data_IF_496537715218
#
_entry.id   IF_496537715218
#
_cell.length_a   1.000
_cell.length_b   1.000
_cell.length_c   1.000
_cell.angle_alpha   90.00
_cell.angle_beta   90.00
_cell.angle_gamma   90.00
#
_symmetry.space_group_name_H-M   'P 1'
#
loop_
_entity.id
_entity.type
_entity.pdbx_description
1 polymer ?
#
# COMPACT_ATOMS: atom_id res chain seq x y z
N UNK A 1 -11.37 -8.74 12.37
CA UNK A 1 -11.54 -7.39 12.24
C UNK A 1 -10.61 -6.93 11.46
N UNK A 2 -10.79 -5.57 10.98
CA UNK A 2 -9.47 -5.57 9.81
C UNK A 2 -8.77 -4.43 10.83
N UNK A 3 -7.18 -4.64 10.44
CA UNK A 3 -6.02 -3.65 10.69
C UNK A 3 -5.57 -3.22 9.46
N UNK A 4 -6.13 -1.84 9.55
CA UNK A 4 -5.23 -0.61 8.70
C UNK A 4 -4.29 -0.05 8.77
N UNK A 5 -3.40 -0.02 8.00
CA UNK A 5 -1.96 0.15 8.13
C UNK A 5 -2.01 1.55 6.40
N UNK A 6 -1.85 2.76 6.97
CA UNK A 6 -1.74 3.92 6.26
C UNK A 6 -0.45 4.76 6.55
N UNK A 7 0.24 4.42 4.95
CA UNK A 7 1.66 4.71 4.69
C UNK A 7 1.93 6.22 3.94
N UNK A 8 2.00 7.34 4.73
CA UNK A 8 2.45 8.92 3.69
C UNK A 8 3.68 9.18 3.96
N UNK A 9 4.86 8.37 3.80
CA UNK A 9 6.14 9.27 4.32
C UNK A 9 6.56 10.12 2.67
N UNK A 10 7.29 11.22 3.47
CA UNK A 10 7.83 12.20 2.93
C UNK A 10 9.88 11.35 1.89
N UNK A 11 9.15 10.15 1.30
CA UNK A 11 10.12 9.69 0.63
C UNK A 11 10.48 10.40 -1.22
N UNK A 12 11.56 10.61 -1.44
CA UNK A 12 11.60 10.96 -2.46
C UNK A 12 11.09 10.11 -4.08
N UNK A 13 9.91 10.46 -4.65
CA UNK A 13 9.52 9.35 -5.28
C UNK A 13 10.26 7.97 -6.13
N UNK A 14 9.64 6.87 -5.59
CA UNK A 14 10.31 5.57 -6.33
C UNK A 14 11.98 5.74 -5.02
N UNK A 15 12.42 5.95 -4.19
CA UNK A 15 13.61 5.52 -4.09
C UNK A 15 13.25 4.76 -2.71
N UNK A 16 12.29 4.71 -2.10
CA UNK A 16 12.10 3.76 -0.70
C UNK A 16 12.94 4.67 0.62
N UNK A 17 13.38 6.01 0.33
CA UNK A 17 14.18 6.76 0.93
C UNK A 17 15.73 6.23 1.43
N UNK A 18 16.50 6.76 2.03
CA UNK A 18 18.11 6.49 2.42
C UNK A 18 18.16 5.07 2.55
N UNK A 19 17.67 4.95 3.17
CA UNK A 19 17.44 2.88 3.12
C UNK A 19 17.11 1.60 1.98
N UNK A 20 16.40 2.87 0.79
CA UNK A 20 16.24 1.58 -0.02
C UNK A 20 14.11 1.77 0.28
N UNK A 21 14.04 1.00 -0.82
CA UNK A 21 12.60 -0.05 -0.99
C UNK A 21 12.40 -1.10 0.04
N UNK A 22 13.92 -2.09 0.22
CA UNK A 22 13.46 -3.39 0.99
C UNK A 22 13.27 -2.60 2.66
N UNK A 23 14.06 -1.57 3.17
CA UNK A 23 14.14 -0.83 4.27
C UNK A 23 12.83 -0.50 4.52
N UNK A 24 12.32 0.36 4.21
CA UNK A 24 10.91 0.60 4.17
C UNK A 24 9.62 -0.12 3.87
N UNK A 25 9.80 -1.46 2.77
CA UNK A 25 9.08 -2.07 3.34
C UNK A 25 8.64 -3.01 4.42
N UNK A 26 10.44 -3.86 4.55
CA UNK A 26 10.21 -4.03 6.43
C UNK A 26 9.85 -3.62 7.39
N UNK A 27 10.14 -1.80 7.39
CA UNK A 27 9.36 -1.43 8.50
C UNK A 27 8.12 -1.33 8.43
N UNK A 28 7.71 -1.43 7.36
CA UNK A 28 6.01 -1.08 7.31
C UNK A 28 5.50 -2.24 7.50
N UNK A 29 5.89 -4.10 7.08
CA UNK A 29 4.98 -4.86 7.61
C UNK A 29 5.43 -5.05 8.87
N UNK A 30 6.26 -4.51 9.51
CA UNK A 30 7.09 -4.82 11.05
C UNK A 30 6.04 -4.43 11.88
N UNK A 31 5.63 -3.33 11.26
CA UNK A 31 4.36 -2.45 12.25
C UNK A 31 3.26 -3.54 11.93
N UNK A 32 2.93 -3.49 11.01
CA UNK A 32 1.71 -4.64 10.74
C UNK A 32 1.99 -6.00 11.08
N UNK A 33 2.89 -7.05 11.49
CA UNK A 33 3.10 -7.84 12.04
C UNK A 33 3.14 -7.98 13.89
N UNK A 34 3.78 -7.12 14.03
CA UNK A 34 3.57 -6.77 15.63
C UNK A 34 2.42 -5.69 16.27
N UNK A 35 1.32 -5.37 15.42
CA UNK A 35 0.35 -4.49 15.91
C UNK A 35 -0.92 -5.63 15.65
N UNK A 36 -0.88 -6.03 14.73
CA UNK A 36 -2.32 -6.84 14.10
C UNK A 36 -1.86 -8.32 14.65
N UNK A 37 -3.30 -9.01 14.55
CA UNK A 37 -3.61 -10.19 15.25
C UNK A 37 -3.20 -10.89 14.16
N UNK A 38 -2.75 -12.53 14.15
CA UNK A 38 -2.89 -13.43 12.97
C UNK A 38 -4.36 -13.57 12.37
N UNK A 39 -5.28 -13.62 12.74
CA UNK A 39 -6.46 -13.64 12.77
C UNK A 39 -7.18 -12.35 11.92
N UNK A 40 -6.73 -11.29 12.21
CA UNK A 40 -7.10 -9.68 11.72
C UNK A 40 -6.98 -10.14 9.76
N UNK A 41 -7.88 -9.57 9.32
CA UNK A 41 -7.65 -9.04 7.93
C UNK A 41 -6.83 -7.80 7.32
N UNK A 42 -5.97 -8.05 6.81
CA UNK A 42 -4.51 -6.67 7.40
C UNK A 42 -5.10 -5.61 5.97
N UNK A 43 -4.95 -4.93 5.72
CA UNK A 43 -4.93 -3.70 4.36
C UNK A 43 -4.17 -2.80 4.59
N UNK A 44 -3.39 -2.52 3.51
CA UNK A 44 -2.30 -1.42 3.58
C UNK A 44 -2.60 -0.55 2.69
N UNK A 45 -2.63 0.88 2.78
CA UNK A 45 -3.06 1.59 1.88
C UNK A 45 -2.25 3.10 1.86
N UNK A 46 -2.16 3.82 0.99
CA UNK A 46 -1.88 5.25 1.16
C UNK A 46 -1.37 5.88 -0.35
N UNK A 47 -0.39 7.48 -0.25
CA UNK A 47 0.58 7.38 -0.85
C UNK A 47 1.94 7.03 -0.61
N UNK A 48 2.31 6.42 -1.31
CA UNK A 48 3.54 5.15 -1.21
C UNK A 48 4.39 6.27 -1.06
N UNK A 49 4.69 7.32 -2.30
CA UNK A 49 5.87 8.05 -2.97
C UNK A 49 6.37 6.85 -4.02
N UNK A 50 5.87 5.80 -4.21
CA UNK A 50 6.13 5.06 -5.24
C UNK A 50 5.44 4.55 -6.29
N UNK A 51 5.85 4.36 -7.64
CA UNK A 51 4.63 4.16 -8.63
C UNK A 51 5.10 2.42 -8.53
N UNK A 52 3.97 1.96 -9.48
CA UNK A 52 3.48 0.35 -9.74
C UNK A 52 4.84 -0.09 -10.04
N UNK A 53 5.78 0.25 -10.51
CA UNK A 53 6.85 -0.32 -11.40
C UNK A 53 7.86 0.00 -10.37
N UNK A 54 7.80 0.53 -9.16
CA UNK A 54 9.26 0.93 -7.86
C UNK A 54 9.72 -0.18 -7.22
N UNK A 55 10.61 -0.31 -6.96
CA UNK A 55 11.36 -1.30 -6.15
C UNK A 55 10.18 -1.31 -4.96
N UNK A 56 10.11 -0.21 -4.49
CA UNK A 56 8.54 -0.04 -3.19
C UNK A 56 7.75 -1.01 -3.40
N UNK A 57 7.02 -0.49 -4.33
CA UNK A 57 6.03 -1.73 -4.58
C UNK A 57 5.82 -2.84 -5.27
N UNK A 58 7.29 -2.93 -5.85
CA UNK A 58 7.31 -4.48 -6.12
C UNK A 58 7.75 -5.81 -4.95
N UNK A 59 8.53 -4.64 -4.19
CA UNK A 59 8.56 -5.65 -2.64
C UNK A 59 7.51 -5.75 -1.81
N UNK A 60 6.57 -4.79 -2.09
CA UNK A 60 5.28 -4.91 -1.00
C UNK A 60 4.74 -6.46 -1.84
N UNK A 61 4.27 -6.01 -3.16
CA UNK A 61 3.74 -7.13 -3.96
C UNK A 61 4.15 -8.64 -3.87
N UNK A 62 5.28 -8.89 -3.35
CA UNK A 62 5.75 -10.06 -3.24
C UNK A 62 5.23 -10.72 -1.57
N UNK A 63 5.04 -10.09 -0.56
CA UNK A 63 4.35 -9.99 0.67
C UNK A 63 3.48 -9.85 0.96
N UNK A 64 2.02 -8.92 -0.03
CA UNK A 64 0.88 -8.49 0.15
C UNK A 64 0.41 -8.41 -1.31
N UNK A 65 -0.97 -8.49 -1.51
CA UNK A 65 -1.59 -8.69 -2.64
C UNK A 65 -1.94 -7.30 -3.13
N UNK A 66 -1.28 -6.44 -4.33
CA UNK A 66 -1.14 -5.33 -5.06
C UNK A 66 -3.41 -5.63 -5.28
N UNK A 67 -4.25 -4.61 -4.47
CA UNK A 67 -5.54 -4.58 -4.99
C UNK A 67 -5.61 -3.27 -6.04
N UNK A 68 -4.72 -2.61 -5.97
CA UNK A 68 -5.45 -0.95 -6.78
C UNK A 68 -3.54 -0.49 -7.01
N UNK A 69 -3.38 0.57 -7.52
CA UNK A 69 -2.41 1.48 -7.76
C UNK A 69 -2.57 2.70 -8.98
N UNK A 70 -2.08 3.81 -8.53
CA UNK A 70 -1.92 4.73 -9.37
C UNK A 70 -1.03 5.97 -9.17
N UNK A 71 -0.11 6.21 -10.12
CA UNK A 71 0.95 7.17 -9.86
C UNK A 71 1.78 6.14 -8.56
N UNK A 72 1.63 7.34 -7.72
CA UNK A 72 2.29 6.71 -6.24
C UNK A 72 1.57 6.16 -5.22
N UNK A 73 0.31 6.17 -5.32
CA UNK A 73 -0.61 5.65 -4.68
C UNK A 73 -0.54 3.84 -4.71
N UNK A 74 -0.91 3.07 -3.71
CA UNK A 74 -1.24 1.43 -3.28
C UNK A 74 -2.20 1.46 -2.38
N UNK A 75 -2.81 0.36 -3.15
CA UNK A 75 -3.84 -0.28 -1.96
C UNK A 75 -3.08 -2.23 -2.07
N UNK A 76 -3.05 -2.42 -0.94
CA UNK A 76 -2.91 -3.65 -0.37
C UNK A 76 -3.18 -4.74 0.42
N UNK A 77 -3.81 -5.90 0.30
CA UNK A 77 -4.32 -6.79 1.44
C UNK A 77 -4.12 -8.14 1.37
N UNK A 78 -4.03 -8.59 2.36
CA UNK A 78 -3.48 -10.13 2.96
C UNK A 78 -4.18 -10.82 2.21
N UNK A 79 -5.43 -10.89 1.34
CA UNK A 79 -5.96 -11.42 0.59
C UNK A 79 -6.03 -11.09 -0.76
N UNK A 80 -6.16 -11.48 -1.89
CA UNK A 80 -6.17 -10.96 -3.09
C UNK A 80 -7.72 -10.36 -3.70
N UNK A 81 -8.65 -10.96 -3.25
CA UNK A 81 -10.44 -11.11 -3.50
C UNK A 81 -11.06 -9.58 -3.08
N UNK A 82 -11.33 -8.68 -4.18
CA UNK A 82 -11.81 -7.51 -4.31
C UNK A 82 -11.57 -7.31 -5.61
N UNK A 83 -12.39 -5.99 -6.11
CA UNK A 83 -12.28 -5.06 -7.16
C UNK A 83 -11.84 -3.33 -6.46
N UNK A 84 -11.39 -2.59 -7.67
CA UNK A 84 -11.07 -1.43 -7.88
C UNK A 84 -11.37 -0.21 -8.73
N UNK A 85 -11.82 0.71 -8.50
CA UNK A 85 -11.82 1.46 -9.24
C UNK A 85 -11.04 3.27 -8.65
N UNK A 86 -10.99 4.04 -10.27
CA UNK A 86 -10.07 5.48 -9.61
C UNK A 86 -11.87 5.84 -9.79
N UNK A 87 -11.64 7.02 -8.80
CA UNK A 87 -13.15 7.42 -9.08
C UNK A 87 -12.66 9.12 -9.57
N UNK A 88 -11.92 9.86 -10.01
CA UNK A 88 -11.08 10.61 -11.00
C UNK A 88 -10.34 11.52 -9.14
N UNK A 89 -10.25 12.55 -9.77
CA UNK A 89 -8.92 13.85 -9.20
C UNK A 89 -9.83 14.69 -8.05
N UNK A 90 -11.46 14.53 -7.78
CA UNK A 90 -11.99 15.09 -6.74
C UNK A 90 -11.51 16.81 -6.55
N UNK A 91 -10.34 17.39 -7.05
CA UNK A 91 -9.81 18.53 -6.90
C UNK A 91 -8.04 18.70 -6.34
N UNK A 92 -8.07 17.03 -6.09
CA UNK A 92 -6.55 16.79 -5.94
C UNK A 92 -5.40 16.94 -7.12
N UNK A 93 -4.27 16.80 -7.17
CA UNK A 93 -3.32 16.66 -8.23
C UNK A 93 -3.24 14.72 -8.28
N UNK A 94 -3.80 13.95 -7.15
CA UNK A 94 -3.54 12.33 -7.54
C UNK A 94 -5.15 11.79 -7.56
N UNK A 95 -5.33 10.80 -7.94
CA UNK A 95 -7.00 10.52 -8.45
C UNK A 95 -7.48 9.55 -7.08
N UNK A 96 -8.39 9.64 -6.59
CA UNK A 96 -8.95 8.87 -5.76
C UNK A 96 -9.11 7.50 -5.80
N UNK A 97 -8.86 6.64 -4.90
CA UNK A 97 -8.55 4.96 -5.51
C UNK A 97 -9.55 4.41 -4.33
N UNK A 98 -10.92 3.59 -5.08
CA UNK A 98 -12.01 3.10 -4.14
C UNK A 98 -11.64 1.55 -4.40
N UNK A 99 -11.94 1.03 -3.05
CA UNK A 99 -11.54 -0.88 -3.10
C UNK A 99 -12.23 -1.19 -2.36
N UNK A 100 -12.68 -2.27 -2.91
CA UNK A 100 -14.16 -3.16 -2.07
C UNK A 100 -13.35 -4.10 -2.13
N UNK A 101 -13.23 -4.76 -0.84
CA UNK A 101 -12.59 -6.21 -0.69
C UNK A 101 -14.08 -7.27 0.05
N UNK A 102 -13.56 -8.53 -0.74
CA UNK A 102 -14.55 -9.42 0.28
C UNK A 102 -13.72 -10.02 1.26
N UNK A 103 -13.77 -9.63 2.72
CA UNK A 103 -13.07 -10.83 4.09
C UNK A 103 -13.62 -11.82 4.70
#
# INVERSE_FOLDING_TARGET
>A
VVFVDNHHGPLPVNTGGICGAEATVFNILKVMGTKAKPEDFKLLLGDLNADANSATQSELGRRMHRIAANWVDGIFASCPRGRSERLGKGGSDHDALKAVLKI
#
